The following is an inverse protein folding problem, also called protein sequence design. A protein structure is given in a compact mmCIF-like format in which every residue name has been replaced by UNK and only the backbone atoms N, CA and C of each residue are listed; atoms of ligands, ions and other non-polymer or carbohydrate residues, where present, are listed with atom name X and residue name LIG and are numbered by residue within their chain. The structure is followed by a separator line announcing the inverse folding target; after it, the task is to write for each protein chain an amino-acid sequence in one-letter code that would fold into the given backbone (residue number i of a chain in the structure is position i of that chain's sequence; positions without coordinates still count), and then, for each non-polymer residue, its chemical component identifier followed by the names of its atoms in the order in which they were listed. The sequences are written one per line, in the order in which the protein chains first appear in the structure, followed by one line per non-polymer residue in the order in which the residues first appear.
data_IF_650778293367
#
_entry.id   IF_650778293367
#
_cell.length_a   1.000
_cell.length_b   1.000
_cell.length_c   1.000
_cell.angle_alpha   90.00
_cell.angle_beta   90.00
_cell.angle_gamma   90.00
#
_symmetry.space_group_name_H-M   'P 1'
#
loop_
_entity.id
_entity.type
_entity.pdbx_description
1 polymer ?
2 non-polymer ?
3 non-polymer ?
4 water ?
#
# COMPACT_ATOMS: atom_id res chain seq x y z
N UNK A 26 12.00 -2.40 18.79
CA UNK A 26 13.21 -2.97 18.13
C UNK A 26 13.04 -2.96 16.61
N UNK A 27 13.81 -3.81 15.90
CA UNK A 27 14.04 -3.69 14.47
C UNK A 27 13.20 -4.69 13.65
N UNK A 28 12.24 -5.40 14.30
CA UNK A 28 11.31 -6.29 13.60
C UNK A 28 10.51 -5.46 12.61
N UNK A 29 10.10 -6.08 11.49
CA UNK A 29 9.12 -5.51 10.59
C UNK A 29 7.99 -6.54 10.52
N UNK A 30 6.81 -6.09 10.91
CA UNK A 30 5.62 -6.92 10.95
C UNK A 30 5.31 -7.41 9.52
N UNK A 31 4.67 -8.59 9.46
CA UNK A 31 4.31 -9.24 8.22
C UNK A 31 3.53 -8.27 7.31
N UNK A 32 3.94 -8.24 6.04
CA UNK A 32 3.36 -7.39 5.03
C UNK A 32 2.07 -7.96 4.47
N UNK A 33 1.34 -7.13 3.73
CA UNK A 33 0.30 -7.65 2.86
C UNK A 33 0.92 -8.52 1.77
N UNK A 34 0.14 -9.51 1.27
CA UNK A 34 0.63 -10.48 0.31
C UNK A 34 0.35 -10.07 -1.14
N UNK A 35 -0.56 -9.10 -1.36
CA UNK A 35 -0.82 -8.55 -2.67
C UNK A 35 -0.85 -7.02 -2.55
N UNK A 36 -0.69 -6.40 -3.72
CA UNK A 36 -0.97 -4.98 -3.96
C UNK A 36 -2.21 -4.87 -4.86
N UNK A 37 -3.11 -3.93 -4.50
CA UNK A 37 -4.39 -3.83 -5.15
C UNK A 37 -4.54 -2.42 -5.74
N UNK A 38 -5.28 -2.36 -6.82
CA UNK A 38 -5.66 -1.08 -7.43
C UNK A 38 -7.07 -1.19 -7.99
N UNK A 39 -7.71 0.00 -8.07
CA UNK A 39 -8.92 0.14 -8.87
C UNK A 39 -8.53 0.47 -10.31
N UNK A 40 -9.12 -0.24 -11.27
CA UNK A 40 -9.03 0.12 -12.68
C UNK A 40 -9.80 1.42 -12.94
N UNK A 41 -9.72 1.91 -14.19
CA UNK A 41 -10.43 3.13 -14.59
C UNK A 41 -11.94 3.00 -14.37
N UNK A 42 -12.45 1.77 -14.52
CA UNK A 42 -13.86 1.51 -14.26
C UNK A 42 -14.12 1.00 -12.84
N UNK A 43 -13.15 1.12 -11.95
CA UNK A 43 -13.19 0.75 -10.54
C UNK A 43 -13.16 -0.76 -10.27
N UNK A 44 -13.00 -1.60 -11.27
CA UNK A 44 -12.79 -3.02 -10.98
C UNK A 44 -11.48 -3.20 -10.21
N UNK A 45 -11.54 -4.00 -9.16
CA UNK A 45 -10.37 -4.32 -8.38
C UNK A 45 -9.47 -5.30 -9.10
N UNK A 46 -8.16 -5.10 -8.94
CA UNK A 46 -7.16 -5.96 -9.54
C UNK A 46 -6.02 -6.12 -8.53
N UNK A 47 -5.63 -7.36 -8.29
CA UNK A 47 -4.58 -7.73 -7.35
C UNK A 47 -3.34 -8.30 -8.02
N UNK A 48 -2.17 -7.99 -7.42
CA UNK A 48 -0.88 -8.41 -7.89
C UNK A 48 -0.09 -9.06 -6.76
N UNK A 49 0.47 -10.24 -7.02
CA UNK A 49 1.31 -10.92 -6.05
C UNK A 49 2.33 -11.81 -6.73
N UNK A 50 3.19 -12.45 -5.92
CA UNK A 50 4.28 -13.27 -6.42
C UNK A 50 3.94 -14.71 -6.08
N UNK A 51 3.97 -15.57 -7.11
CA UNK A 51 3.70 -17.00 -6.94
C UNK A 51 4.98 -17.80 -6.63
N UNK A 52 4.79 -19.12 -6.57
CA UNK A 52 5.86 -20.04 -6.21
C UNK A 52 6.92 -20.15 -7.31
N UNK A 53 6.64 -19.66 -8.52
CA UNK A 53 7.56 -19.60 -9.62
C UNK A 53 8.37 -18.32 -9.59
N UNK A 54 8.13 -17.48 -8.59
CA UNK A 54 8.79 -16.19 -8.43
C UNK A 54 8.38 -15.19 -9.51
N UNK A 55 7.26 -15.40 -10.19
CA UNK A 55 6.72 -14.45 -11.17
C UNK A 55 5.56 -13.68 -10.53
N UNK A 56 5.32 -12.48 -11.03
CA UNK A 56 4.10 -11.73 -10.68
C UNK A 56 2.91 -12.29 -11.44
N UNK A 57 1.84 -12.62 -10.71
CA UNK A 57 0.58 -12.93 -11.29
C UNK A 57 -0.46 -11.89 -10.83
N UNK A 58 -1.51 -11.73 -11.65
CA UNK A 58 -2.59 -10.81 -11.32
C UNK A 58 -3.95 -11.44 -11.61
N UNK A 59 -4.97 -10.86 -10.98
CA UNK A 59 -6.33 -11.32 -11.14
C UNK A 59 -7.21 -10.08 -10.91
N UNK A 60 -8.41 -10.08 -11.47
CA UNK A 60 -9.30 -8.93 -11.45
C UNK A 60 -10.77 -9.33 -11.40
N UNK A 61 -11.55 -8.39 -10.86
CA UNK A 61 -12.99 -8.50 -10.94
C UNK A 61 -13.44 -8.40 -12.37
N UNK A 62 -14.44 -9.19 -12.80
CA UNK A 62 -15.03 -8.99 -14.12
C UNK A 62 -15.97 -7.78 -14.18
N UNK A 63 -16.57 -7.41 -13.04
CA UNK A 63 -17.44 -6.25 -12.89
C UNK A 63 -17.15 -5.60 -11.55
N UNK A 64 -17.34 -4.27 -11.39
CA UNK A 64 -16.84 -3.61 -10.18
C UNK A 64 -17.77 -3.66 -8.97
N UNK A 65 -18.03 -4.90 -8.48
CA UNK A 65 -18.87 -5.12 -7.32
C UNK A 65 -18.27 -6.29 -6.53
N UNK A 66 -18.37 -6.32 -5.19
CA UNK A 66 -17.57 -7.26 -4.41
C UNK A 66 -18.01 -8.70 -4.65
N UNK A 67 -19.28 -8.90 -5.02
CA UNK A 67 -19.75 -10.24 -5.32
C UNK A 67 -19.50 -10.70 -6.77
N UNK A 68 -18.77 -9.93 -7.55
CA UNK A 68 -18.42 -10.27 -8.91
C UNK A 68 -17.56 -11.53 -8.94
N UNK A 69 -17.66 -12.28 -10.03
CA UNK A 69 -16.67 -13.28 -10.38
C UNK A 69 -15.34 -12.59 -10.64
N UNK A 70 -14.27 -13.36 -10.52
CA UNK A 70 -12.93 -12.92 -10.85
C UNK A 70 -12.47 -13.65 -12.11
N UNK A 71 -11.65 -12.99 -12.91
CA UNK A 71 -11.28 -13.47 -14.23
C UNK A 71 -10.41 -14.71 -14.18
N UNK A 72 -9.57 -14.85 -13.16
CA UNK A 72 -8.62 -15.91 -13.02
C UNK A 72 -7.21 -15.33 -13.03
N UNK A 73 -6.30 -16.14 -12.53
CA UNK A 73 -4.93 -15.68 -12.34
C UNK A 73 -4.16 -15.75 -13.65
N UNK A 74 -3.44 -14.66 -13.98
CA UNK A 74 -2.72 -14.52 -15.23
C UNK A 74 -1.29 -14.11 -14.92
N UNK A 75 -0.31 -14.68 -15.61
CA UNK A 75 1.10 -14.49 -15.29
C UNK A 75 1.71 -13.38 -16.15
N UNK A 76 2.59 -12.60 -15.52
CA UNK A 76 3.56 -11.79 -16.25
C UNK A 76 4.86 -12.59 -16.26
N UNK A 77 5.40 -12.87 -17.43
CA UNK A 77 6.64 -13.62 -17.46
C UNK A 77 7.75 -12.82 -16.80
N UNK A 78 8.62 -13.50 -16.05
CA UNK A 78 9.83 -12.87 -15.49
C UNK A 78 9.94 -13.11 -13.99
N UNK A 79 11.13 -13.54 -13.53
CA UNK A 79 11.41 -13.71 -12.11
C UNK A 79 11.61 -12.35 -11.43
N UNK A 80 11.04 -12.23 -10.24
CA UNK A 80 11.12 -10.99 -9.48
C UNK A 80 11.60 -11.28 -8.08
N UNK A 81 12.10 -10.22 -7.39
CA UNK A 81 12.62 -10.34 -6.05
C UNK A 81 12.11 -9.21 -5.12
N UNK A 82 10.91 -8.69 -5.36
CA UNK A 82 10.22 -7.82 -4.41
C UNK A 82 8.72 -8.06 -4.49
N UNK A 83 8.01 -7.48 -3.51
CA UNK A 83 6.57 -7.32 -3.64
C UNK A 83 6.31 -6.35 -4.80
N UNK A 84 5.36 -6.62 -5.69
CA UNK A 84 5.00 -5.68 -6.76
C UNK A 84 4.17 -4.52 -6.20
N UNK A 85 4.45 -3.31 -6.66
CA UNK A 85 3.65 -2.15 -6.34
C UNK A 85 2.85 -1.78 -7.59
N UNK A 86 1.65 -1.25 -7.41
CA UNK A 86 0.82 -0.84 -8.51
C UNK A 86 0.20 0.53 -8.24
N UNK A 87 0.05 1.30 -9.32
CA UNK A 87 -0.77 2.50 -9.27
C UNK A 87 -1.45 2.72 -10.61
N UNK A 88 -2.59 3.40 -10.56
CA UNK A 88 -3.29 3.82 -11.75
C UNK A 88 -2.68 5.14 -12.24
N UNK A 89 -2.30 5.20 -13.51
CA UNK A 89 -1.89 6.47 -14.12
C UNK A 89 -3.09 7.42 -14.17
N UNK A 90 -2.81 8.70 -14.40
CA UNK A 90 -3.83 9.73 -14.57
C UNK A 90 -4.66 9.59 -15.86
N UNK A 91 -4.29 8.63 -16.75
CA UNK A 91 -5.05 8.28 -17.94
C UNK A 91 -5.76 6.93 -17.75
N UNK A 92 -5.76 6.46 -16.53
CA UNK A 92 -6.55 5.26 -16.18
C UNK A 92 -5.83 3.93 -16.32
N UNK A 93 -4.64 3.92 -16.88
CA UNK A 93 -3.90 2.69 -17.11
C UNK A 93 -3.11 2.26 -15.86
N UNK A 94 -3.29 1.01 -15.43
CA UNK A 94 -2.51 0.47 -14.31
C UNK A 94 -1.05 0.26 -14.73
N UNK A 95 -0.13 0.48 -13.76
CA UNK A 95 1.28 0.31 -14.00
C UNK A 95 1.89 -0.31 -12.73
N UNK A 96 2.70 -1.35 -12.95
CA UNK A 96 3.27 -2.15 -11.89
C UNK A 96 4.78 -2.02 -11.90
N UNK A 97 5.35 -2.01 -10.68
CA UNK A 97 6.77 -1.81 -10.42
C UNK A 97 7.27 -2.98 -9.55
N UNK A 98 8.42 -3.53 -9.95
CA UNK A 98 9.02 -4.66 -9.26
C UNK A 98 10.54 -4.63 -9.36
N UNK A 99 11.16 -5.38 -8.46
CA UNK A 99 12.61 -5.58 -8.52
C UNK A 99 12.96 -6.88 -9.21
N UNK A 100 14.06 -6.87 -9.99
CA UNK A 100 14.58 -8.05 -10.68
C UNK A 100 15.72 -8.70 -9.86
N UNK A 101 16.26 -9.83 -10.34
CA UNK A 101 17.27 -10.59 -9.60
C UNK A 101 18.54 -9.75 -9.32
N UNK A 102 18.90 -8.89 -10.28
CA UNK A 102 20.07 -8.04 -10.10
C UNK A 102 19.75 -6.71 -9.39
N UNK A 103 18.56 -6.61 -8.77
CA UNK A 103 18.15 -5.54 -7.88
C UNK A 103 17.76 -4.28 -8.66
N UNK A 104 17.62 -4.35 -9.98
CA UNK A 104 17.15 -3.22 -10.77
C UNK A 104 15.63 -3.12 -10.67
N UNK A 105 15.12 -1.92 -10.93
CA UNK A 105 13.68 -1.67 -11.02
C UNK A 105 13.16 -1.87 -12.44
N UNK A 106 12.02 -2.60 -12.58
CA UNK A 106 11.32 -2.79 -13.82
C UNK A 106 9.85 -2.38 -13.65
N UNK A 107 9.21 -2.01 -14.77
CA UNK A 107 7.79 -1.67 -14.76
C UNK A 107 7.08 -2.19 -16.00
N UNK A 108 5.76 -2.48 -15.83
CA UNK A 108 4.86 -2.99 -16.83
C UNK A 108 3.61 -2.11 -16.80
N UNK A 109 2.87 -1.99 -17.88
CA UNK A 109 1.62 -1.21 -17.85
C UNK A 109 0.59 -1.77 -18.81
N UNK A 110 -0.70 -1.52 -18.47
CA UNK A 110 -1.79 -1.68 -19.44
C UNK A 110 -1.53 -0.71 -20.59
N UNK A 111 -1.69 -1.16 -21.83
CA UNK A 111 -1.49 -0.28 -22.96
C UNK A 111 -2.76 0.51 -23.29
N UNK A 112 -3.88 0.12 -22.68
CA UNK A 112 -5.10 0.92 -22.68
C UNK A 112 -5.89 0.65 -21.39
N UNK A 113 -6.61 1.68 -20.92
CA UNK A 113 -7.33 1.55 -19.67
C UNK A 113 -8.33 0.40 -19.79
N UNK A 114 -8.48 -0.33 -18.69
CA UNK A 114 -9.49 -1.39 -18.56
C UNK A 114 -9.29 -2.50 -19.56
N UNK A 115 -8.05 -2.75 -20.00
CA UNK A 115 -7.76 -3.80 -20.97
C UNK A 115 -6.67 -4.69 -20.39
N UNK A 116 -6.70 -5.98 -20.73
CA UNK A 116 -5.67 -6.92 -20.30
C UNK A 116 -4.63 -7.06 -21.41
N UNK A 117 -4.13 -5.94 -21.93
CA UNK A 117 -3.02 -5.99 -22.85
C UNK A 117 -1.91 -5.16 -22.25
N UNK A 118 -0.86 -5.85 -21.81
CA UNK A 118 0.21 -5.25 -21.02
C UNK A 118 1.48 -5.16 -21.85
N UNK A 119 2.35 -4.21 -21.47
CA UNK A 119 3.59 -3.87 -22.17
C UNK A 119 4.70 -4.91 -22.00
N UNK A 120 4.59 -5.76 -20.97
CA UNK A 120 5.69 -6.58 -20.50
C UNK A 120 6.80 -5.69 -19.91
N UNK A 121 7.74 -6.32 -19.22
CA UNK A 121 8.58 -5.60 -18.25
C UNK A 121 9.56 -4.74 -19.03
N UNK A 122 9.72 -3.48 -18.59
CA UNK A 122 10.61 -2.52 -19.19
C UNK A 122 11.51 -1.99 -18.10
N UNK A 123 12.79 -1.67 -18.42
CA UNK A 123 13.77 -1.31 -17.39
C UNK A 123 13.89 0.14 -16.95
N UNK A 124 13.99 0.34 -15.64
CA UNK A 124 14.33 1.64 -15.04
C UNK A 124 15.68 1.57 -14.33
N UNK A 125 16.37 0.41 -14.35
CA UNK A 125 17.73 0.26 -13.86
C UNK A 125 17.80 0.64 -12.39
N UNK A 126 18.90 1.28 -11.97
CA UNK A 126 19.16 1.48 -10.56
C UNK A 126 19.47 0.17 -9.82
N UNK A 127 19.64 0.28 -8.50
CA UNK A 127 19.77 -0.84 -7.60
C UNK A 127 18.97 -0.53 -6.35
N UNK A 128 17.96 -1.36 -6.03
CA UNK A 128 17.15 -1.01 -4.89
C UNK A 128 17.14 -2.16 -3.88
N UNK A 129 16.93 -1.75 -2.62
CA UNK A 129 17.07 -2.64 -1.47
C UNK A 129 15.85 -2.56 -0.56
N UNK A 130 14.72 -2.12 -1.16
CA UNK A 130 13.41 -2.18 -0.54
C UNK A 130 12.41 -2.52 -1.61
N UNK A 131 11.17 -2.77 -1.19
CA UNK A 131 10.09 -2.77 -2.15
C UNK A 131 10.01 -1.39 -2.78
N UNK A 132 9.65 -1.30 -4.07
CA UNK A 132 9.35 0.00 -4.69
C UNK A 132 7.99 0.43 -4.19
N UNK A 133 7.84 1.76 -4.08
CA UNK A 133 6.60 2.41 -3.65
C UNK A 133 6.28 3.50 -4.66
N UNK A 134 5.05 3.53 -5.16
CA UNK A 134 4.69 4.48 -6.21
C UNK A 134 3.58 5.40 -5.70
N UNK A 135 3.70 6.68 -6.09
CA UNK A 135 2.68 7.69 -5.77
C UNK A 135 2.41 8.47 -7.06
N UNK A 136 1.24 9.10 -7.14
CA UNK A 136 0.87 9.94 -8.27
C UNK A 136 0.87 11.41 -7.86
N UNK A 137 1.74 12.20 -8.50
CA UNK A 137 1.71 13.63 -8.32
C UNK A 137 0.39 14.21 -8.82
N UNK A 138 0.05 15.38 -8.29
CA UNK A 138 -1.20 16.04 -8.70
C UNK A 138 -1.09 16.74 -10.05
N UNK A 139 0.08 16.69 -10.73
CA UNK A 139 0.17 17.06 -12.12
C UNK A 139 0.23 15.85 -13.04
N UNK A 140 -0.21 14.71 -12.50
CA UNK A 140 -0.44 13.52 -13.28
C UNK A 140 0.78 12.63 -13.56
N UNK A 141 1.95 12.94 -12.95
CA UNK A 141 3.18 12.17 -13.11
C UNK A 141 3.41 11.18 -11.96
N UNK A 142 3.56 9.88 -12.32
CA UNK A 142 3.98 8.87 -11.34
C UNK A 142 5.38 9.15 -10.83
N UNK A 143 5.62 8.78 -9.57
CA UNK A 143 6.92 8.94 -8.93
C UNK A 143 7.14 7.72 -8.06
N UNK A 144 8.35 7.12 -8.14
CA UNK A 144 8.68 5.90 -7.44
C UNK A 144 9.78 6.19 -6.44
N UNK A 145 9.62 5.61 -5.24
CA UNK A 145 10.54 5.75 -4.13
C UNK A 145 11.04 4.37 -3.75
N UNK A 146 12.32 4.25 -3.39
CA UNK A 146 12.86 2.99 -2.91
C UNK A 146 14.11 3.26 -2.13
N UNK A 147 14.46 2.36 -1.22
CA UNK A 147 15.77 2.40 -0.60
C UNK A 147 16.82 1.96 -1.61
N UNK A 148 17.95 2.66 -1.56
CA UNK A 148 19.06 2.33 -2.43
C UNK A 148 20.15 1.47 -1.80
N UNK A 149 21.21 1.23 -2.59
CA UNK A 149 22.28 0.38 -2.15
C UNK A 149 23.10 1.02 -1.02
N UNK A 150 23.01 2.34 -0.86
CA UNK A 150 23.63 3.07 0.24
C UNK A 150 22.66 3.33 1.39
N UNK A 151 21.49 2.69 1.37
CA UNK A 151 20.42 2.78 2.38
C UNK A 151 19.72 4.15 2.43
N UNK A 152 20.06 5.04 1.48
CA UNK A 152 19.32 6.28 1.35
C UNK A 152 18.00 6.07 0.60
N UNK A 153 17.13 7.07 0.71
CA UNK A 153 15.93 7.10 -0.11
C UNK A 153 16.27 7.66 -1.49
N UNK A 154 15.87 6.95 -2.55
CA UNK A 154 16.04 7.38 -3.93
C UNK A 154 14.68 7.50 -4.60
N UNK A 155 14.63 8.30 -5.65
CA UNK A 155 13.39 8.41 -6.44
C UNK A 155 13.65 8.66 -7.90
N UNK A 156 12.62 8.37 -8.70
CA UNK A 156 12.65 8.50 -10.15
C UNK A 156 11.21 8.82 -10.55
N UNK A 157 10.99 9.57 -11.61
CA UNK A 157 9.63 10.00 -11.92
C UNK A 157 9.34 10.10 -13.40
N UNK A 158 8.07 10.00 -13.78
CA UNK A 158 7.62 10.38 -15.13
C UNK A 158 7.93 11.86 -15.32
N UNK A 159 8.45 12.23 -16.50
CA UNK A 159 8.72 13.63 -16.77
C UNK A 159 7.56 14.26 -17.52
N UNK A 160 6.60 13.47 -18.01
CA UNK A 160 5.36 13.98 -18.55
C UNK A 160 4.28 13.03 -18.07
N UNK A 161 3.10 13.60 -17.83
CA UNK A 161 2.05 12.81 -17.18
C UNK A 161 1.74 11.60 -18.05
N UNK A 162 1.56 10.45 -17.38
CA UNK A 162 1.08 9.19 -17.96
C UNK A 162 1.78 8.79 -19.26
N UNK A 163 3.10 9.05 -19.30
CA UNK A 163 3.94 8.85 -20.47
C UNK A 163 5.14 8.01 -20.05
N UNK A 164 5.61 7.12 -20.91
CA UNK A 164 6.84 6.39 -20.67
C UNK A 164 8.06 7.22 -20.99
N UNK A 165 8.26 8.26 -20.20
CA UNK A 165 9.40 9.17 -20.27
C UNK A 165 9.75 9.44 -18.82
N UNK A 166 10.91 8.92 -18.36
CA UNK A 166 11.25 8.98 -16.95
C UNK A 166 12.53 9.79 -16.78
N UNK A 167 12.65 10.32 -15.59
CA UNK A 167 13.83 11.05 -15.14
C UNK A 167 14.98 10.07 -14.91
N UNK A 168 16.14 10.61 -14.59
CA UNK A 168 17.21 9.86 -13.96
C UNK A 168 16.85 9.63 -12.48
N UNK A 169 17.52 8.64 -11.89
CA UNK A 169 17.48 8.42 -10.45
C UNK A 169 18.12 9.58 -9.72
N UNK A 170 17.56 9.94 -8.55
CA UNK A 170 18.12 11.00 -7.73
C UNK A 170 17.96 10.65 -6.25
N UNK A 171 18.94 11.00 -5.43
CA UNK A 171 18.95 10.68 -4.02
C UNK A 171 18.25 11.78 -3.19
N UNK A 172 17.48 11.34 -2.17
CA UNK A 172 16.98 12.20 -1.12
C UNK A 172 17.66 11.91 0.24
N UNK A 173 18.73 11.13 0.21
CA UNK A 173 19.53 10.91 1.41
C UNK A 173 18.79 10.12 2.48
N UNK A 174 19.25 10.31 3.74
CA UNK A 174 18.78 9.55 4.89
C UNK A 174 19.34 8.13 4.97
N UNK A 175 18.95 7.46 6.07
CA UNK A 175 19.24 6.08 6.28
C UNK A 175 17.95 5.34 6.64
N UNK A 176 17.52 4.41 5.79
CA UNK A 176 16.22 3.74 5.95
C UNK A 176 16.36 2.30 6.44
N UNK A 177 15.40 1.89 7.31
CA UNK A 177 15.37 0.54 7.85
C UNK A 177 13.97 -0.06 7.70
N UNK A 178 13.15 0.54 6.85
CA UNK A 178 11.87 -0.07 6.46
C UNK A 178 11.63 0.24 4.99
N UNK A 179 10.60 -0.40 4.42
CA UNK A 179 10.13 0.04 3.13
C UNK A 179 9.54 1.46 3.26
N UNK A 180 9.67 2.33 2.24
CA UNK A 180 9.08 3.65 2.30
C UNK A 180 7.57 3.59 2.02
N UNK A 181 6.85 4.61 2.54
CA UNK A 181 5.45 4.82 2.26
C UNK A 181 5.26 6.27 1.81
N UNK A 182 4.61 6.49 0.65
CA UNK A 182 4.45 7.84 0.13
C UNK A 182 2.95 8.13 0.06
N UNK A 183 2.60 9.36 0.32
CA UNK A 183 1.22 9.81 0.16
C UNK A 183 1.19 11.29 -0.15
N UNK A 184 0.22 11.69 -0.98
CA UNK A 184 0.07 13.08 -1.35
C UNK A 184 -0.73 13.85 -0.30
N UNK A 185 -0.25 15.03 0.08
CA UNK A 185 -1.03 15.94 0.91
C UNK A 185 -2.19 16.54 0.09
N UNK A 186 -3.17 17.11 0.79
CA UNK A 186 -4.34 17.68 0.12
C UNK A 186 -3.96 18.88 -0.73
N UNK A 187 -2.82 19.52 -0.46
CA UNK A 187 -2.32 20.60 -1.27
C UNK A 187 -1.35 20.16 -2.38
N UNK A 188 -1.29 18.85 -2.65
CA UNK A 188 -0.54 18.33 -3.78
C UNK A 188 0.94 18.02 -3.52
N UNK A 189 1.43 18.20 -2.28
CA UNK A 189 2.83 17.93 -1.95
C UNK A 189 2.93 16.44 -1.56
N UNK A 190 3.77 15.69 -2.24
CA UNK A 190 4.10 14.33 -1.85
C UNK A 190 4.93 14.35 -0.57
N UNK A 191 4.60 13.42 0.32
CA UNK A 191 5.32 13.25 1.58
C UNK A 191 5.64 11.77 1.74
N UNK A 192 6.90 11.49 2.15
CA UNK A 192 7.40 10.12 2.26
C UNK A 192 7.80 9.81 3.72
N UNK A 193 7.43 8.63 4.17
CA UNK A 193 7.61 8.17 5.53
C UNK A 193 8.45 6.90 5.49
N UNK A 194 9.34 6.73 6.47
CA UNK A 194 10.12 5.50 6.57
C UNK A 194 10.73 5.42 7.96
N UNK A 195 11.00 4.20 8.40
CA UNK A 195 11.76 4.00 9.63
C UNK A 195 13.23 4.33 9.36
N UNK A 196 13.82 4.96 10.38
CA UNK A 196 15.21 5.34 10.32
C UNK A 196 16.16 4.43 11.12
N UNK A 197 17.42 4.85 11.18
CA UNK A 197 18.47 4.01 11.78
C UNK A 197 18.26 3.86 13.28
N UNK A 198 17.54 4.81 13.91
CA UNK A 198 17.20 4.79 15.31
C UNK A 198 15.85 4.12 15.58
N UNK A 199 15.29 3.49 14.55
CA UNK A 199 13.98 2.83 14.60
C UNK A 199 12.81 3.79 14.79
N UNK A 200 12.99 5.09 14.65
CA UNK A 200 11.93 6.06 14.79
C UNK A 200 11.27 6.25 13.40
N UNK A 201 10.09 6.84 13.39
CA UNK A 201 9.47 7.25 12.13
C UNK A 201 10.06 8.57 11.67
N UNK A 202 10.57 8.61 10.43
CA UNK A 202 11.05 9.84 9.83
C UNK A 202 10.22 10.18 8.57
N UNK A 203 10.24 11.47 8.18
CA UNK A 203 9.54 11.88 6.98
C UNK A 203 10.24 13.02 6.28
N UNK A 204 9.89 13.19 5.00
CA UNK A 204 10.45 14.21 4.13
C UNK A 204 9.40 14.57 3.08
N UNK A 205 9.39 15.79 2.54
CA UNK A 205 8.25 16.19 1.72
C UNK A 205 8.67 17.18 0.65
N UNK A 206 7.91 17.14 -0.45
CA UNK A 206 7.96 18.26 -1.40
C UNK A 206 7.57 19.56 -0.70
N UNK A 207 8.32 20.64 -0.94
CA UNK A 207 7.95 21.91 -0.37
C UNK A 207 7.14 22.77 -1.34
N UNK A 208 7.07 22.37 -2.60
CA UNK A 208 6.14 22.86 -3.58
C UNK A 208 5.59 21.66 -4.35
N UNK A 209 4.28 21.69 -4.53
CA UNK A 209 3.61 20.53 -5.10
C UNK A 209 4.22 20.14 -6.44
N UNK A 210 4.48 18.85 -6.63
CA UNK A 210 4.90 18.29 -7.91
C UNK A 210 6.16 18.96 -8.47
N UNK A 211 7.09 19.28 -7.60
CA UNK A 211 8.37 19.81 -8.01
C UNK A 211 9.47 19.02 -7.32
N UNK A 212 10.70 19.11 -7.81
CA UNK A 212 11.80 18.46 -7.13
C UNK A 212 12.45 19.42 -6.14
N UNK A 213 11.66 20.02 -5.27
CA UNK A 213 12.12 20.86 -4.16
C UNK A 213 11.62 20.14 -2.91
N UNK A 214 12.56 19.64 -2.12
CA UNK A 214 12.20 18.79 -0.98
C UNK A 214 12.73 19.40 0.30
N UNK A 215 12.09 19.05 1.39
CA UNK A 215 12.51 19.42 2.74
C UNK A 215 13.76 18.62 3.15
N UNK A 216 14.25 18.94 4.37
CA UNK A 216 15.16 18.05 5.04
C UNK A 216 14.34 16.96 5.70
N UNK A 217 15.03 15.86 6.02
CA UNK A 217 14.45 14.83 6.85
C UNK A 217 14.14 15.36 8.25
N UNK A 218 12.98 14.94 8.76
CA UNK A 218 12.60 15.28 10.14
C UNK A 218 12.06 14.04 10.83
N UNK A 219 12.37 13.89 12.13
CA UNK A 219 11.93 12.76 12.88
C UNK A 219 10.57 13.01 13.54
N UNK A 220 9.68 12.03 13.47
CA UNK A 220 8.45 12.02 14.24
C UNK A 220 8.56 11.18 15.52
N UNK A 221 9.76 10.68 15.79
CA UNK A 221 10.13 10.06 17.06
C UNK A 221 9.39 8.74 17.20
N UNK A 222 9.36 8.24 18.41
CA UNK A 222 8.78 6.94 18.71
C UNK A 222 9.71 5.86 18.18
N UNK A 223 9.17 4.67 18.16
CA UNK A 223 9.84 3.49 17.61
C UNK A 223 8.73 2.73 16.91
N UNK A 224 8.97 2.29 15.67
CA UNK A 224 7.97 1.50 14.96
C UNK A 224 8.57 0.16 14.57
N UNK A 225 7.70 -0.86 14.53
CA UNK A 225 8.07 -2.23 14.22
C UNK A 225 7.25 -2.80 13.05
N UNK A 226 6.80 -1.92 12.16
CA UNK A 226 6.17 -2.23 10.89
C UNK A 226 6.56 -1.12 9.94
N UNK A 227 6.31 -1.32 8.65
CA UNK A 227 6.31 -0.19 7.74
C UNK A 227 5.22 0.79 8.17
N UNK A 228 5.39 2.10 7.92
CA UNK A 228 4.31 3.05 8.15
C UNK A 228 3.25 2.95 7.07
N UNK A 229 1.99 3.25 7.45
CA UNK A 229 0.85 3.25 6.56
C UNK A 229 0.14 4.60 6.70
N UNK A 230 -0.12 5.27 5.56
CA UNK A 230 -0.53 6.66 5.55
C UNK A 230 -1.88 6.82 4.84
N UNK A 231 -2.72 7.67 5.41
CA UNK A 231 -3.98 8.00 4.77
C UNK A 231 -4.32 9.45 5.01
N UNK A 232 -5.15 10.03 4.10
CA UNK A 232 -5.63 11.39 4.25
C UNK A 232 -7.02 11.46 4.87
N UNK A 233 -7.21 12.35 5.85
CA UNK A 233 -8.52 12.57 6.45
C UNK A 233 -9.36 13.56 5.65
N UNK A 234 -10.66 13.70 5.96
CA UNK A 234 -11.54 14.55 5.16
C UNK A 234 -11.47 16.00 5.69
N UNK A 235 -10.54 16.31 6.57
CA UNK A 235 -10.17 17.69 6.79
C UNK A 235 -8.80 18.04 6.20
N UNK A 236 -8.25 17.17 5.33
CA UNK A 236 -7.02 17.50 4.62
C UNK A 236 -5.75 17.18 5.41
N UNK A 237 -5.86 16.39 6.50
CA UNK A 237 -4.71 16.14 7.38
C UNK A 237 -4.27 14.69 7.17
N UNK A 238 -2.97 14.46 6.96
CA UNK A 238 -2.50 13.08 6.88
C UNK A 238 -2.46 12.46 8.28
N UNK A 239 -2.70 11.14 8.31
CA UNK A 239 -2.57 10.35 9.51
C UNK A 239 -1.74 9.10 9.19
N UNK A 240 -0.84 8.73 10.13
CA UNK A 240 0.08 7.63 9.94
C UNK A 240 -0.18 6.59 11.02
N UNK A 241 -0.27 5.34 10.62
CA UNK A 241 -0.42 4.19 11.46
C UNK A 241 0.83 3.30 11.34
N UNK A 242 1.16 2.65 12.44
CA UNK A 242 2.29 1.75 12.48
C UNK A 242 2.17 0.88 13.73
N UNK A 243 2.80 -0.28 13.71
CA UNK A 243 2.98 -1.03 14.96
C UNK A 243 4.13 -0.44 15.75
N UNK A 244 4.00 -0.38 17.07
CA UNK A 244 5.04 0.17 17.93
C UNK A 244 5.89 -0.91 18.61
N UNK A 245 6.77 -0.46 19.48
CA UNK A 245 7.70 -1.34 20.21
C UNK A 245 6.97 -2.39 21.06
N UNK A 246 5.81 -2.06 21.62
CA UNK A 246 5.06 -3.00 22.45
C UNK A 246 4.09 -3.83 21.62
N UNK A 247 4.22 -3.81 20.27
CA UNK A 247 3.42 -4.55 19.31
C UNK A 247 1.96 -4.15 19.26
N UNK A 248 1.61 -2.94 19.73
CA UNK A 248 0.27 -2.44 19.54
C UNK A 248 0.26 -1.43 18.39
N UNK A 249 -0.95 -1.16 17.87
CA UNK A 249 -1.12 -0.14 16.84
C UNK A 249 -0.91 1.23 17.46
N UNK A 250 -0.14 2.09 16.78
CA UNK A 250 -0.06 3.48 17.16
C UNK A 250 -0.28 4.39 15.96
N UNK A 251 -0.67 5.64 16.25
CA UNK A 251 -1.00 6.58 15.17
C UNK A 251 -0.72 8.01 15.59
N UNK A 252 -0.54 8.86 14.58
CA UNK A 252 -0.12 10.26 14.74
C UNK A 252 -0.70 11.02 13.54
N UNK A 253 -1.06 12.31 13.70
CA UNK A 253 -1.67 13.04 12.59
C UNK A 253 -1.15 14.46 12.52
N UNK A 254 -1.24 15.01 11.31
CA UNK A 254 -0.99 16.42 11.13
C UNK A 254 -2.04 17.22 11.89
N UNK A 255 -1.64 18.37 12.48
CA UNK A 255 -2.67 19.11 13.22
C UNK A 255 -3.02 20.41 12.50
N UNK A 256 -2.23 20.79 11.51
CA UNK A 256 -2.49 22.00 10.76
C UNK A 256 -2.52 21.69 9.27
N UNK A 257 -2.12 22.68 8.47
CA UNK A 257 -2.20 22.54 7.03
C UNK A 257 -0.79 22.59 6.45
N UNK A 258 0.20 22.12 7.23
CA UNK A 258 1.55 21.94 6.74
C UNK A 258 2.07 20.56 7.19
N UNK A 259 3.29 20.22 6.72
CA UNK A 259 3.91 18.94 7.05
C UNK A 259 4.69 18.99 8.37
N UNK A 260 4.79 20.16 8.99
CA UNK A 260 5.80 20.30 10.02
C UNK A 260 5.16 19.92 11.35
N UNK A 261 3.93 20.35 11.62
CA UNK A 261 3.37 20.22 12.97
C UNK A 261 2.39 19.06 13.10
N UNK A 262 2.72 18.11 14.02
CA UNK A 262 1.93 16.90 14.24
C UNK A 262 1.50 16.80 15.72
N UNK A 263 0.50 15.94 15.92
CA UNK A 263 -0.03 15.52 17.22
C UNK A 263 1.05 14.72 17.96
N UNK A 264 0.76 14.41 19.23
CA UNK A 264 1.50 13.37 19.91
C UNK A 264 1.07 12.04 19.29
N UNK A 265 1.85 11.00 19.52
CA UNK A 265 1.47 9.63 19.23
C UNK A 265 0.45 9.13 20.24
N UNK A 266 -0.49 8.29 19.78
CA UNK A 266 -1.35 7.49 20.65
C UNK A 266 -1.26 6.03 20.25
N UNK A 267 -1.28 5.11 21.22
CA UNK A 267 -1.33 3.69 20.91
C UNK A 267 -2.66 3.19 21.39
N UNK A 268 -3.21 2.22 20.66
CA UNK A 268 -4.45 1.56 20.98
C UNK A 268 -4.15 0.22 21.63
N UNK A 269 -4.92 -0.19 22.64
CA UNK A 269 -4.69 -1.51 23.21
C UNK A 269 -4.98 -2.61 22.17
N UNK A 270 -4.20 -3.70 22.28
CA UNK A 270 -4.39 -4.89 21.50
C UNK A 270 -3.14 -5.21 20.68
N UNK A 271 -2.55 -6.36 20.96
CA UNK A 271 -1.32 -6.74 20.27
C UNK A 271 -1.68 -7.17 18.85
N UNK A 272 -0.92 -6.64 17.89
CA UNK A 272 -1.09 -6.99 16.48
C UNK A 272 0.17 -7.69 15.97
N UNK A 273 -0.04 -8.54 14.94
CA UNK A 273 1.00 -9.42 14.42
C UNK A 273 1.18 -9.29 12.92
N UNK A 274 0.78 -8.15 12.36
CA UNK A 274 1.02 -7.80 10.96
C UNK A 274 1.08 -6.29 10.84
N UNK A 275 1.48 -5.82 9.66
CA UNK A 275 1.27 -4.43 9.31
C UNK A 275 -0.23 -4.14 9.37
N UNK A 276 -0.61 -2.90 9.68
CA UNK A 276 -2.00 -2.47 9.57
C UNK A 276 -2.30 -2.05 8.13
N UNK A 277 -3.60 -2.00 7.82
CA UNK A 277 -4.13 -1.45 6.58
C UNK A 277 -5.28 -0.50 6.93
N UNK A 278 -5.22 0.72 6.42
CA UNK A 278 -6.18 1.75 6.74
C UNK A 278 -7.03 2.10 5.54
N UNK A 279 -8.28 2.48 5.83
CA UNK A 279 -9.21 2.87 4.77
C UNK A 279 -10.16 3.93 5.33
N UNK A 280 -10.59 4.86 4.46
CA UNK A 280 -11.58 5.85 4.82
C UNK A 280 -12.87 5.36 4.22
N UNK A 281 -13.87 5.15 5.08
CA UNK A 281 -15.17 4.68 4.63
C UNK A 281 -15.90 5.86 3.97
N UNK A 282 -17.00 5.55 3.29
CA UNK A 282 -17.73 6.60 2.56
C UNK A 282 -18.49 7.56 3.48
N UNK A 283 -18.51 7.35 4.81
CA UNK A 283 -18.95 8.37 5.76
C UNK A 283 -17.81 9.28 6.23
N UNK A 284 -16.62 9.06 5.69
CA UNK A 284 -15.46 9.89 5.96
C UNK A 284 -14.69 9.47 7.22
N UNK A 285 -15.05 8.35 7.85
CA UNK A 285 -14.40 7.94 9.08
C UNK A 285 -13.38 6.86 8.75
N UNK A 286 -12.36 6.73 9.59
CA UNK A 286 -11.26 5.80 9.31
C UNK A 286 -11.53 4.45 9.93
N UNK A 287 -11.05 3.40 9.26
CA UNK A 287 -11.05 2.05 9.78
C UNK A 287 -9.67 1.47 9.56
N UNK A 288 -9.22 0.66 10.50
CA UNK A 288 -7.92 -0.01 10.40
C UNK A 288 -8.11 -1.50 10.61
N UNK A 289 -7.41 -2.28 9.78
CA UNK A 289 -7.42 -3.74 9.87
C UNK A 289 -6.00 -4.22 10.15
N UNK A 290 -5.83 -5.28 10.96
CA UNK A 290 -4.50 -5.84 11.20
C UNK A 290 -4.71 -7.26 11.66
N UNK A 291 -3.72 -8.12 11.46
CA UNK A 291 -3.78 -9.42 12.07
C UNK A 291 -3.56 -9.27 13.57
N UNK A 292 -4.38 -9.97 14.35
CA UNK A 292 -4.27 -9.82 15.80
C UNK A 292 -3.41 -10.89 16.46
N UNK A 293 -3.35 -10.79 17.80
CA UNK A 293 -2.52 -11.67 18.61
C UNK A 293 -2.94 -13.12 18.49
N UNK A 294 -4.20 -13.38 18.18
CA UNK A 294 -4.67 -14.74 17.94
C UNK A 294 -4.63 -15.16 16.47
N UNK A 295 -3.92 -14.39 15.63
CA UNK A 295 -3.72 -14.68 14.21
C UNK A 295 -4.99 -14.66 13.37
N UNK A 296 -6.06 -14.03 13.85
CA UNK A 296 -7.23 -13.71 13.08
C UNK A 296 -7.19 -12.26 12.62
N UNK A 297 -7.99 -11.92 11.61
CA UNK A 297 -8.13 -10.51 11.23
C UNK A 297 -8.97 -9.74 12.26
N UNK A 298 -8.43 -8.61 12.70
CA UNK A 298 -9.11 -7.63 13.56
C UNK A 298 -9.39 -6.32 12.80
N UNK A 299 -10.48 -5.63 13.21
CA UNK A 299 -10.82 -4.32 12.69
C UNK A 299 -11.18 -3.37 13.84
N UNK A 300 -10.77 -2.10 13.70
CA UNK A 300 -11.18 -1.02 14.58
C UNK A 300 -11.58 0.20 13.73
N UNK A 301 -12.50 1.03 14.27
CA UNK A 301 -12.98 2.17 13.51
C UNK A 301 -13.20 3.34 14.44
N UNK A 302 -13.17 4.54 13.84
CA UNK A 302 -13.44 5.76 14.61
C UNK A 302 -14.93 5.84 14.88
N UNK A 303 -15.31 6.00 16.18
CA UNK A 303 -16.70 5.98 16.59
C UNK A 303 -17.24 7.40 16.52
N UNK A 304 -16.36 8.38 16.37
CA UNK A 304 -16.75 9.76 16.16
C UNK A 304 -15.71 10.46 15.31
N UNK A 305 -16.01 11.73 14.96
CA UNK A 305 -15.07 12.54 14.21
C UNK A 305 -13.73 12.63 14.95
N UNK A 306 -12.64 12.27 14.27
CA UNK A 306 -11.28 12.26 14.80
C UNK A 306 -11.05 11.30 15.97
N UNK A 307 -12.02 10.47 16.36
CA UNK A 307 -11.87 9.63 17.54
C UNK A 307 -13.12 9.63 18.41
N UNK A 308 -13.21 8.72 19.41
CA UNK A 308 -12.17 7.75 19.73
C UNK A 308 -12.30 6.49 18.85
N UNK A 309 -11.52 5.44 19.15
CA UNK A 309 -11.53 4.20 18.38
C UNK A 309 -12.25 3.10 19.11
N UNK A 310 -12.98 2.29 18.34
CA UNK A 310 -13.66 1.12 18.84
C UNK A 310 -12.67 0.09 19.38
N UNK A 311 -13.17 -0.76 20.28
CA UNK A 311 -12.48 -2.01 20.57
C UNK A 311 -12.32 -2.78 19.25
N UNK A 312 -11.24 -3.53 19.13
CA UNK A 312 -11.05 -4.39 17.97
C UNK A 312 -12.14 -5.43 17.94
N UNK A 313 -12.62 -5.70 16.72
CA UNK A 313 -13.55 -6.77 16.42
C UNK A 313 -12.87 -7.77 15.48
N UNK A 314 -13.10 -9.07 15.72
CA UNK A 314 -12.42 -10.15 15.02
C UNK A 314 -13.32 -10.72 13.92
N UNK A 315 -12.71 -11.15 12.80
CA UNK A 315 -13.34 -12.05 11.85
C UNK A 315 -12.84 -13.48 12.08
N UNK A 316 -13.71 -14.49 11.85
CA UNK A 316 -13.31 -15.87 12.00
C UNK A 316 -12.25 -16.24 10.97
N UNK A 317 -11.25 -17.00 11.39
CA UNK A 317 -10.31 -17.62 10.47
C UNK A 317 -8.87 -17.17 10.67
N UNK A 318 -7.95 -18.11 10.81
CA UNK A 318 -6.53 -17.80 10.91
C UNK A 318 -6.01 -17.35 9.54
N UNK A 319 -5.18 -16.29 9.57
CA UNK A 319 -4.65 -15.69 8.35
C UNK A 319 -3.14 -15.64 8.46
N UNK A 320 -2.48 -15.54 7.28
CA UNK A 320 -1.04 -15.73 7.22
C UNK A 320 -0.32 -14.55 6.59
N UNK A 321 -0.99 -13.42 6.55
CA UNK A 321 -0.34 -12.18 6.12
C UNK A 321 -1.08 -11.01 6.76
N UNK A 322 -0.56 -9.77 6.55
CA UNK A 322 -1.37 -8.58 6.81
C UNK A 322 -2.52 -8.51 5.82
N UNK A 323 -3.63 -7.84 6.18
CA UNK A 323 -4.68 -7.50 5.21
C UNK A 323 -4.21 -6.47 4.20
N UNK A 324 -4.85 -6.55 3.01
CA UNK A 324 -4.79 -5.52 1.98
C UNK A 324 -6.23 -5.04 1.76
N UNK A 325 -6.48 -3.74 1.85
CA UNK A 325 -7.86 -3.26 1.85
C UNK A 325 -8.13 -2.33 0.65
N UNK A 326 -9.36 -2.38 0.14
CA UNK A 326 -9.78 -1.58 -0.99
C UNK A 326 -11.26 -1.27 -0.89
N UNK A 327 -11.73 -0.39 -1.78
CA UNK A 327 -13.14 -0.05 -1.85
C UNK A 327 -13.66 -0.31 -3.25
N UNK A 328 -14.86 -0.85 -3.35
CA UNK A 328 -15.53 -1.10 -4.61
C UNK A 328 -16.27 0.14 -5.15
N UNK A 329 -16.78 0.01 -6.39
CA UNK A 329 -17.44 1.12 -7.07
C UNK A 329 -18.65 1.65 -6.29
N UNK A 330 -19.25 0.82 -5.40
CA UNK A 330 -20.37 1.30 -4.58
C UNK A 330 -19.98 1.65 -3.14
N UNK A 331 -18.68 1.83 -2.90
CA UNK A 331 -18.12 2.21 -1.62
C UNK A 331 -17.83 1.05 -0.69
N UNK A 332 -18.27 -0.15 -1.02
CA UNK A 332 -18.12 -1.25 -0.10
C UNK A 332 -16.65 -1.66 0.10
N UNK A 333 -16.25 -1.78 1.36
CA UNK A 333 -14.90 -2.18 1.72
C UNK A 333 -14.71 -3.68 1.47
N UNK A 334 -13.53 -4.02 0.97
CA UNK A 334 -13.17 -5.41 0.68
C UNK A 334 -11.75 -5.62 1.17
N UNK A 335 -11.49 -6.79 1.75
CA UNK A 335 -10.21 -7.12 2.36
C UNK A 335 -9.70 -8.44 1.81
N UNK A 336 -8.40 -8.45 1.51
CA UNK A 336 -7.66 -9.60 0.99
C UNK A 336 -6.58 -10.08 1.97
N UNK A 337 -6.38 -11.40 2.08
CA UNK A 337 -5.39 -11.96 2.97
C UNK A 337 -4.85 -13.27 2.40
N UNK A 338 -3.69 -13.66 2.87
CA UNK A 338 -3.15 -15.01 2.62
C UNK A 338 -3.76 -15.98 3.62
N UNK A 339 -4.27 -17.09 3.12
CA UNK A 339 -4.78 -18.17 3.98
C UNK A 339 -3.72 -19.20 4.36
N UNK A 340 -4.11 -20.16 5.25
CA UNK A 340 -3.19 -21.20 5.64
C UNK A 340 -2.91 -22.18 4.47
N UNK A 341 -3.71 -22.15 3.40
CA UNK A 341 -3.47 -22.94 2.19
C UNK A 341 -2.53 -22.21 1.24
N UNK A 342 -2.02 -21.05 1.65
CA UNK A 342 -1.13 -20.20 0.87
C UNK A 342 -1.82 -19.57 -0.33
N UNK A 343 -3.15 -19.56 -0.36
CA UNK A 343 -3.89 -18.91 -1.43
C UNK A 343 -4.53 -17.62 -0.92
N UNK A 344 -5.06 -16.85 -1.86
CA UNK A 344 -5.64 -15.55 -1.51
C UNK A 344 -7.12 -15.74 -1.20
N UNK A 345 -7.59 -15.12 -0.09
CA UNK A 345 -8.97 -15.08 0.32
C UNK A 345 -9.44 -13.63 0.50
N UNK A 346 -10.74 -13.44 0.40
CA UNK A 346 -11.31 -12.12 0.56
C UNK A 346 -12.68 -12.15 1.24
N UNK A 347 -13.00 -11.03 1.85
CA UNK A 347 -14.32 -10.78 2.40
C UNK A 347 -14.67 -9.32 2.27
N UNK A 348 -15.96 -9.01 2.43
CA UNK A 348 -16.39 -7.64 2.17
C UNK A 348 -17.63 -7.27 2.98
N UNK A 349 -17.92 -5.98 2.94
CA UNK A 349 -19.14 -5.41 3.49
C UNK A 349 -20.36 -5.83 2.69
N UNK A 350 -21.45 -6.13 3.38
CA UNK A 350 -22.60 -6.55 2.58
C UNK A 350 -23.39 -5.36 2.02
N UNK A 351 -23.38 -4.20 2.67
CA UNK A 351 -24.08 -3.04 2.13
C UNK A 351 -23.17 -1.83 2.26
N UNK A 352 -23.61 -0.74 1.62
CA UNK A 352 -22.86 0.51 1.61
C UNK A 352 -22.98 1.15 3.01
N UNK A 353 -23.91 0.70 3.85
CA UNK A 353 -23.91 1.12 5.26
C UNK A 353 -22.58 0.79 5.95
N UNK A 354 -22.07 1.71 6.75
CA UNK A 354 -20.81 1.45 7.42
C UNK A 354 -20.98 0.58 8.68
N UNK A 355 -22.21 0.24 9.11
CA UNK A 355 -22.44 -0.75 10.17
C UNK A 355 -23.09 -2.03 9.61
N UNK A 356 -22.95 -2.19 8.29
CA UNK A 356 -23.31 -3.39 7.54
C UNK A 356 -22.61 -4.64 8.09
N UNK A 357 -23.25 -5.79 7.97
CA UNK A 357 -22.56 -7.04 8.25
C UNK A 357 -21.51 -7.31 7.18
N UNK A 358 -20.72 -8.35 7.41
CA UNK A 358 -19.58 -8.71 6.56
C UNK A 358 -19.78 -10.15 6.09
N UNK A 359 -19.27 -10.46 4.92
CA UNK A 359 -19.16 -11.85 4.49
C UNK A 359 -18.01 -12.56 5.24
N UNK A 360 -17.95 -13.89 5.07
CA UNK A 360 -16.85 -14.69 5.58
C UNK A 360 -15.88 -15.00 4.44
N UNK A 361 -14.65 -15.34 4.79
CA UNK A 361 -13.58 -15.55 3.82
C UNK A 361 -14.02 -16.46 2.68
N UNK A 362 -13.75 -16.00 1.45
CA UNK A 362 -13.94 -16.78 0.23
C UNK A 362 -12.64 -16.80 -0.57
N UNK A 363 -12.41 -17.93 -1.25
CA UNK A 363 -11.16 -18.17 -1.97
C UNK A 363 -11.17 -17.51 -3.35
N UNK A 364 -10.05 -16.88 -3.71
CA UNK A 364 -9.76 -16.49 -5.09
C UNK A 364 -8.74 -17.47 -5.65
N UNK A 365 -9.23 -18.63 -6.10
CA UNK A 365 -8.29 -19.70 -6.33
C UNK A 365 -7.64 -19.70 -7.72
N UNK A 366 -6.54 -20.45 -7.77
CA UNK A 366 -5.79 -20.70 -9.00
C UNK A 366 -4.31 -20.81 -8.84
N UNK A 367 -3.75 -20.03 -7.88
CA UNK A 367 -2.35 -20.11 -7.57
C UNK A 367 -2.15 -19.97 -6.08
N UNK A 368 -0.92 -20.22 -5.64
CA UNK A 368 -0.53 -19.92 -4.28
C UNK A 368 0.53 -18.82 -4.37
N UNK A 369 0.74 -18.15 -3.23
CA UNK A 369 1.57 -16.95 -3.19
C UNK A 369 2.68 -17.08 -2.16
N UNK A 370 3.73 -16.26 -2.35
CA UNK A 370 4.86 -16.16 -1.46
C UNK A 370 5.04 -14.69 -1.09
N UNK A 371 5.63 -14.48 0.08
CA UNK A 371 5.98 -13.13 0.53
C UNK A 371 7.35 -12.73 0.01
N UNK A 372 7.35 -11.89 -1.05
CA UNK A 372 8.60 -11.44 -1.67
C UNK A 372 9.03 -10.10 -1.13
N UNK A 373 8.39 -9.57 -0.10
CA UNK A 373 8.75 -8.25 0.41
C UNK A 373 10.24 -8.20 0.78
N UNK A 374 10.92 -7.12 0.37
CA UNK A 374 12.36 -7.15 0.45
C UNK A 374 12.84 -7.05 1.90
N UNK A 375 12.27 -6.08 2.62
CA UNK A 375 12.57 -5.82 4.02
C UNK A 375 11.44 -6.47 4.82
N UNK A 376 11.87 -7.47 5.54
CA UNK A 376 10.96 -8.23 6.38
C UNK A 376 11.48 -8.40 7.79
X LIG B 1 8.11 16.97 18.64
X LIG B 1 9.36 17.28 18.09
X LIG B 1 8.15 16.78 20.11
X LIG B 1 8.41 15.40 20.41
X LIG B 1 8.07 15.05 21.74
X LIG B 1 8.73 13.79 22.11
X LIG B 1 9.99 14.01 22.66
X LIG C 1 19.34 10.27 8.82
X LIG C 1 19.74 9.45 10.06
X LIG C 1 18.52 9.19 10.96
X LIG C 1 17.42 8.54 10.15
X LIG C 1 17.08 9.39 8.92
X LIG C 1 16.10 8.80 7.95
X LIG C 1 18.99 11.56 9.20
X LIG C 1 20.81 10.08 10.76
X LIG C 1 18.84 8.33 12.08
X LIG C 1 17.93 7.23 9.90
X LIG C 1 18.28 9.62 8.16
X LIG C 1 19.00 12.54 8.13
X LIG D 1 21.89 3.39 -8.33
X LIG D 1 22.83 3.14 -7.15
X LIG D 1 22.44 3.99 -5.94
X LIG D 1 21.00 3.69 -5.59
X LIG D 1 20.14 3.97 -6.84
X LIG D 1 18.66 3.69 -6.65
X LIG D 1 22.06 4.72 -8.74
X LIG D 1 24.16 3.47 -7.59
X LIG D 1 23.29 3.72 -4.84
X LIG D 1 20.91 2.34 -5.13
X LIG D 1 20.56 3.16 -7.96
X LIG D 1 21.39 5.08 -9.96
#
# INVERSE_FOLDING_TARGET
MKKEPIKMPNPDNTEAYVAGEVAIENSAIALSGIVSVANNADNRLEVFGVSTDSAVWHNWQTAPLPNSSWAGWNKFNGVVTSKPAVHRNSDGRLEVFVRSTDNALWHNWQTAADTNTWSSWQPLYGGITSNPEVCLNSDGRLEVFARGTDNALWHIWQTAAHTNSWSNWKSLGGTLTSNPAAHINADGRIEVFARGADNALWHIWQTAAHTDQWSNWQSLKSVITSDPVVIGNCDGRLEVFARGADNTLRHISQIGSDSVSWSNWQCLDGVITSAPAAVKNISGRLEVFARGADNTLWRTWQTSQNGPWSNWSSFTGIIASAPTVAKNSDGRIEVFVLGLDKALWHLWQTTSSTTSSWTTWALIGGITLIDASVIK
PEG C1 O1 C2 O2 C3 C4 O4
MFU C1 C2 C3 C4 C5 C6 O1 O2 O3 O4 O5 CM
MFU C1 C2 C3 C4 C5 C6 O1 O2 O3 O4 O5 CM
#
